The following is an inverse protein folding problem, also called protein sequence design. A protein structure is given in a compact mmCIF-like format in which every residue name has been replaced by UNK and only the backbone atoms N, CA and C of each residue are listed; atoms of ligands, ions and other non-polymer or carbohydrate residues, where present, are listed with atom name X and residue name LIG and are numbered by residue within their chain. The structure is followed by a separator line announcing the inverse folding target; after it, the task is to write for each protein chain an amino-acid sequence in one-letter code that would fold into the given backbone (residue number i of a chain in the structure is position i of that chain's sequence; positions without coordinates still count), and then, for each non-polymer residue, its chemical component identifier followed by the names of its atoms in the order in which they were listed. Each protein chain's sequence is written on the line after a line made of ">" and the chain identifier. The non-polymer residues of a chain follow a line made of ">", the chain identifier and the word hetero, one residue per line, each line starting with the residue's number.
data_IF_314717224067
#
_entry.id   IF_314717224067
#
_cell.length_a   1.000
_cell.length_b   1.000
_cell.length_c   1.000
_cell.angle_alpha   90.00
_cell.angle_beta   90.00
_cell.angle_gamma   90.00
#
_symmetry.space_group_name_H-M   'P 1'
#
loop_
_entity.id
_entity.type
_entity.pdbx_description
1 polymer ?
#
# COMPACT_ATOMS: atom_id res chain seq x y z
N UNK A 1 -29.57 -13.38 -1.61
CA UNK A 1 -28.68 -12.56 -1.87
C UNK A 1 -27.51 -12.71 -2.40
N UNK A 2 -27.09 -12.27 -3.49
CA UNK A 2 -26.05 -12.78 -4.66
C UNK A 2 -24.51 -12.59 -3.65
N UNK A 3 -23.62 -13.47 -3.13
CA UNK A 3 -22.36 -13.15 -3.13
C UNK A 3 -21.91 -12.57 -3.79
N UNK A 4 -21.38 -11.52 -2.84
CA UNK A 4 -21.08 -10.03 -4.22
C UNK A 4 -19.11 -9.99 -4.10
N UNK A 5 -18.99 -10.90 -4.93
CA UNK A 5 -17.64 -11.20 -5.64
C UNK A 5 -17.53 -9.80 -5.97
N UNK A 6 -16.59 -8.88 -5.64
CA UNK A 6 -16.07 -7.50 -6.20
C UNK A 6 -15.13 -7.95 -7.12
N UNK A 7 -14.90 -7.58 -8.90
CA UNK A 7 -14.29 -7.92 -9.49
C UNK A 7 -13.19 -6.15 -10.00
N UNK A 8 -13.68 -5.22 -9.37
CA UNK A 8 -14.07 -4.33 -9.97
C UNK A 8 -13.05 -3.39 -8.51
N UNK A 9 -11.54 -3.47 -9.00
CA UNK A 9 -10.89 -2.34 -7.82
C UNK A 9 -11.42 -0.87 -7.34
N UNK A 10 -11.69 -0.26 -8.35
CA UNK A 10 -11.91 0.94 -8.16
C UNK A 10 -13.26 1.11 -7.14
N UNK A 11 -14.12 0.06 -7.23
CA UNK A 11 -15.38 0.00 -6.06
C UNK A 11 -14.42 -0.94 -4.62
N UNK A 12 -13.51 -1.10 -4.71
CA UNK A 12 -12.65 -1.27 -3.40
C UNK A 12 -11.69 -0.09 -2.89
N UNK A 13 -11.01 0.71 -3.78
CA UNK A 13 -10.67 2.10 -3.32
C UNK A 13 -10.51 2.42 -2.62
N UNK A 14 -11.40 2.76 -1.38
CA UNK A 14 -11.55 3.55 -0.28
C UNK A 14 -11.11 2.22 0.95
N UNK A 15 -11.52 1.03 0.52
CA UNK A 15 -10.78 -0.54 2.00
C UNK A 15 -9.75 -0.35 1.34
N UNK A 16 -9.22 -0.26 0.50
CA UNK A 16 -7.49 -0.68 -0.01
C UNK A 16 -7.11 0.32 0.55
N UNK A 17 -7.25 1.92 0.59
CA UNK A 17 -6.91 3.10 1.33
C UNK A 17 -6.97 2.99 2.55
N UNK A 18 -7.65 2.69 3.57
CA UNK A 18 -7.60 2.80 4.87
C UNK A 18 -6.84 1.44 5.57
N UNK A 19 -6.94 0.18 4.79
CA UNK A 19 -5.94 -0.87 5.06
C UNK A 19 -4.18 -0.59 4.57
N UNK A 20 -4.01 0.36 4.06
CA UNK A 20 -2.78 0.89 3.85
C UNK A 20 -2.66 1.51 4.78
N UNK A 21 -3.35 2.10 4.86
CA UNK A 21 -3.20 3.64 6.35
C UNK A 21 -2.94 2.92 7.71
N UNK A 22 -3.82 1.93 7.70
CA UNK A 22 -3.37 1.04 9.27
C UNK A 22 -2.16 0.41 9.48
N UNK A 23 -1.88 -0.18 7.72
CA UNK A 23 -0.80 -1.02 8.39
C UNK A 23 0.42 -0.08 8.12
N UNK A 24 0.71 1.30 7.50
CA UNK A 24 2.02 2.44 7.59
C UNK A 24 2.08 2.43 9.02
N UNK A 25 0.41 3.02 9.88
CA UNK A 25 0.65 3.30 11.28
C UNK A 25 0.86 2.77 12.17
N UNK A 26 0.13 0.92 11.80
CA UNK A 26 0.76 0.02 13.06
C UNK A 26 2.29 -0.35 13.40
N UNK A 27 3.48 -0.16 11.91
CA UNK A 27 4.79 -0.41 11.86
C UNK A 27 5.09 0.68 11.78
N UNK A 28 4.90 2.37 11.62
CA UNK A 28 5.96 3.48 11.36
C UNK A 28 5.79 4.60 12.58
N UNK A 29 4.16 4.87 13.35
CA UNK A 29 4.12 5.38 14.28
C UNK A 29 4.74 4.90 15.56
N UNK A 30 5.15 6.69 16.04
CA UNK A 30 5.92 6.44 17.15
C UNK A 30 7.63 5.84 16.75
N UNK A 31 7.57 5.80 16.25
CA UNK A 31 9.11 5.17 15.43
C UNK A 31 10.13 6.60 15.16
N UNK A 32 11.24 6.79 15.11
CA UNK A 32 12.17 7.38 14.61
C UNK A 32 12.93 6.69 13.75
N UNK A 33 13.51 7.29 12.44
CA UNK A 33 13.89 6.72 11.24
C UNK A 33 15.47 6.02 11.81
N UNK A 34 15.71 4.89 11.44
CA UNK A 34 16.49 3.80 12.17
C UNK A 34 17.02 2.98 10.57
N UNK A 35 18.02 3.58 10.07
CA UNK A 35 19.01 2.52 8.82
C UNK A 35 18.77 1.21 8.82
N UNK A 36 18.86 0.53 10.40
CA UNK A 36 19.07 -0.90 10.16
C UNK A 36 17.79 -1.38 9.94
N UNK A 37 16.62 -0.59 10.64
CA UNK A 37 15.51 -1.32 10.57
C UNK A 37 14.34 -1.20 9.68
N UNK A 38 15.17 -0.17 8.27
CA UNK A 38 14.57 0.34 7.42
C UNK A 38 14.07 -1.41 6.47
N UNK A 39 14.85 -1.74 5.81
CA UNK A 39 14.45 -2.70 5.54
C UNK A 39 12.88 -3.97 6.46
N UNK A 40 13.69 -3.94 7.03
CA UNK A 40 12.65 -4.71 8.05
C UNK A 40 11.18 -4.27 8.26
N UNK A 41 11.06 -2.82 8.37
CA UNK A 41 9.56 -2.13 8.59
C UNK A 41 9.02 -2.20 6.81
N UNK A 42 9.93 -2.22 6.11
CA UNK A 42 9.46 -2.21 4.46
C UNK A 42 8.28 -3.65 4.34
N UNK A 43 9.57 -4.83 5.06
CA UNK A 43 8.72 -6.06 4.84
C UNK A 43 7.47 -6.53 5.63
N UNK A 44 7.63 -5.31 7.02
CA UNK A 44 6.69 -5.69 7.98
C UNK A 44 5.22 -5.40 7.12
N UNK A 45 5.64 -3.60 6.94
CA UNK A 45 4.38 -2.80 5.94
C UNK A 45 3.59 -3.92 4.90
N UNK A 46 4.42 -3.88 4.07
CA UNK A 46 4.16 -4.76 3.13
C UNK A 46 3.40 -6.14 3.23
N UNK A 47 3.48 -7.01 4.25
CA UNK A 47 3.10 -8.13 4.42
C UNK A 47 1.92 -8.07 5.43
N UNK A 48 1.76 -6.79 5.53
CA UNK A 48 -0.14 -6.63 6.88
C UNK A 48 -0.72 -6.32 5.38
N UNK A 49 -0.26 -5.23 4.63
CA UNK A 49 -1.22 -4.71 3.67
C UNK A 49 -1.33 -6.50 2.90
N UNK A 50 -0.64 -7.13 2.47
CA UNK A 50 -1.10 -8.24 1.60
C UNK A 50 -1.64 -9.53 2.53
N UNK A 51 -1.89 -9.28 3.81
CA UNK A 51 -2.71 -10.30 4.82
C UNK A 51 -4.23 -9.49 4.71
N UNK A 52 -4.34 -8.12 5.08
CA UNK A 52 -5.35 -8.31 4.76
C UNK A 52 -6.54 -7.25 3.47
N UNK A 53 -5.42 -7.28 2.39
CA UNK A 53 -5.84 -7.31 1.15
C UNK A 53 -6.60 -8.62 0.31
N UNK A 54 -5.81 -9.43 0.81
CA UNK A 54 -6.26 -10.99 0.59
C UNK A 54 -7.54 -11.38 1.33
N UNK A 55 -7.43 -10.89 2.43
CA UNK A 55 -9.19 -10.89 2.90
C UNK A 55 -10.14 -10.29 2.42
N UNK A 56 -9.96 -9.04 2.31
CA UNK A 56 -10.61 -7.88 1.51
C UNK A 56 -11.75 -8.53 0.51
N UNK A 57 -10.55 -9.27 -0.70
CA UNK A 57 -11.19 -10.25 -1.50
C UNK A 57 -9.84 -10.89 -2.72
N UNK A 58 -10.47 -11.89 -2.53
CA UNK A 58 -9.69 -13.57 -3.07
C UNK A 58 -9.64 -12.85 -4.67
N UNK A 59 -10.35 -12.41 -5.09
CA UNK A 59 -10.29 -12.58 -6.38
C UNK A 59 -9.50 -11.11 -7.22
N UNK A 60 -8.36 -10.85 -6.63
CA UNK A 60 -7.19 -10.21 -6.94
C UNK A 60 -5.69 -10.53 -6.70
N UNK A 61 -4.68 -10.51 -8.23
CA UNK A 61 -3.49 -10.61 -7.41
C UNK A 61 -3.33 -9.12 -7.31
N UNK A 62 -2.42 -9.05 -5.66
CA UNK A 62 -2.25 -7.63 -5.46
C UNK A 62 -0.87 -7.55 -4.97
N UNK A 63 -0.32 -6.46 -5.86
CA UNK A 63 1.23 -6.09 -5.96
C UNK A 63 1.12 -4.75 -4.83
N UNK A 64 2.06 -5.17 -3.66
CA UNK A 64 2.47 -3.90 -2.79
C UNK A 64 3.85 -3.35 -2.83
N UNK A 65 3.99 -1.94 -3.05
CA UNK A 65 5.42 -1.80 -3.18
C UNK A 65 5.75 -0.42 -1.82
N UNK A 66 6.89 -0.84 -1.44
CA UNK A 66 6.84 0.27 0.42
C UNK A 66 7.78 1.18 0.06
N UNK A 67 8.29 2.23 -0.17
CA UNK A 67 9.36 3.02 -0.34
C UNK A 67 9.20 3.43 1.42
N UNK A 68 10.08 3.52 2.04
CA UNK A 68 10.73 4.23 3.25
C UNK A 68 11.84 5.17 3.34
N UNK A 69 12.02 6.26 3.61
CA UNK A 69 13.17 6.83 3.89
C UNK A 69 13.38 8.01 4.59
N UNK A 70 14.34 8.14 5.12
CA UNK A 70 15.05 9.71 5.85
C UNK A 70 14.19 10.62 5.80
N UNK A 71 13.60 11.74 6.08
CA UNK A 71 13.21 12.81 6.06
C UNK A 71 14.28 13.88 6.21
N UNK A 72 15.27 14.41 5.59
CA UNK A 72 16.37 15.18 5.79
C UNK A 72 16.13 16.00 4.67
N UNK A 73 15.08 16.38 4.18
CA UNK A 73 15.47 17.99 3.07
C UNK A 73 15.14 17.67 1.46
N UNK A 74 15.74 16.59 1.13
CA UNK A 74 16.05 15.69 -0.07
C UNK A 74 14.49 15.38 -0.88
N UNK A 75 14.31 16.18 -2.08
CA UNK A 75 13.39 15.93 -2.95
C UNK A 75 13.04 14.13 -3.05
N UNK A 76 11.87 13.66 -3.58
CA UNK A 76 11.62 12.52 -3.85
C UNK A 76 10.53 12.41 -4.95
N UNK A 77 10.83 12.37 -5.64
CA UNK A 77 9.81 11.94 -7.32
C UNK A 77 9.74 10.49 -7.20
N UNK A 78 8.40 10.02 -7.23
CA UNK A 78 7.99 8.44 -7.72
C UNK A 78 6.73 8.27 -8.21
N UNK A 79 7.15 7.88 -9.50
CA UNK A 79 5.96 7.34 -10.69
C UNK A 79 5.41 6.23 -10.94
N UNK A 80 4.37 5.85 -11.25
CA UNK A 80 3.84 4.37 -11.68
C UNK A 80 3.13 4.69 -12.84
N UNK A 81 3.31 3.18 -13.80
CA UNK A 81 2.05 3.00 -14.98
C UNK A 81 2.34 1.96 -14.75
N UNK A 82 0.97 1.66 -15.72
CA UNK A 82 0.77 0.41 -15.65
C UNK A 82 -0.44 0.16 -17.08
N UNK A 83 -0.14 -1.16 -17.91
CA UNK A 83 -1.21 -1.01 -18.61
C UNK A 83 -1.79 -2.13 -18.59
N UNK A 84 -3.38 -2.02 -18.31
CA UNK A 84 -4.28 -3.32 -17.77
C UNK A 84 -5.55 -2.88 -18.03
N UNK A 85 -7.00 -3.54 -17.55
CA UNK A 85 -8.01 -3.26 -17.52
C UNK A 85 -8.68 -2.32 -16.98
N UNK A 86 -9.01 -1.20 -17.14
CA UNK A 86 -9.85 -0.27 -16.53
C UNK A 86 -10.58 -0.22 -16.03
N UNK A 87 -11.49 -1.06 -15.94
CA UNK A 87 -12.95 -1.56 -15.78
C UNK A 87 -12.62 -2.34 -14.44
N UNK A 88 -11.76 -3.43 -14.66
CA UNK A 88 -11.38 -4.28 -13.08
C UNK A 88 -10.18 -3.99 -12.54
N UNK A 89 -9.09 -3.28 -13.09
CA UNK A 89 -8.26 -3.51 -12.44
C UNK A 89 -7.80 -1.84 -11.83
N UNK A 90 -6.70 -1.66 -10.96
CA UNK A 90 -6.28 -0.62 -10.33
C UNK A 90 -5.15 -0.30 -9.19
N UNK A 91 -4.87 0.91 -8.71
CA UNK A 91 -4.06 1.12 -8.06
C UNK A 91 -4.64 2.02 -6.53
N UNK A 92 -3.73 2.16 -5.83
CA UNK A 92 -4.12 3.47 -4.82
C UNK A 92 -2.72 3.23 -4.53
N UNK A 93 -2.59 4.74 -4.07
CA UNK A 93 -0.76 5.74 -3.17
C UNK A 93 -1.36 6.14 -2.30
N UNK A 94 -0.61 5.86 -1.03
CA UNK A 94 -0.93 6.15 0.06
C UNK A 94 0.93 6.95 0.21
N UNK A 95 0.83 8.06 0.90
CA UNK A 95 1.64 8.54 1.63
C UNK A 95 1.73 8.75 3.03
N UNK A 96 2.81 8.99 3.71
CA UNK A 96 3.13 8.88 5.05
C UNK A 96 4.14 9.48 5.74
N UNK A 97 3.83 10.68 6.59
CA UNK A 97 5.32 10.84 7.28
C UNK A 97 5.24 11.19 8.55
N UNK A 98 6.38 11.23 9.22
CA UNK A 98 6.24 11.98 10.78
C UNK A 98 7.49 12.95 10.45
N UNK A 99 8.38 12.95 11.93
CA UNK A 99 9.39 14.36 11.97
C UNK A 99 10.48 13.30 11.31
N UNK A 100 10.69 12.56 11.01
CA UNK A 100 12.14 11.14 10.62
C UNK A 100 11.97 10.68 9.54
N UNK A 101 10.80 10.37 9.11
CA UNK A 101 10.18 9.40 8.28
C UNK A 101 9.46 9.70 7.26
N UNK A 102 9.65 9.82 5.84
CA UNK A 102 8.42 9.56 4.82
C UNK A 102 8.60 8.10 4.28
N UNK A 103 6.96 7.49 4.15
CA UNK A 103 6.85 6.42 3.81
C UNK A 103 6.00 6.77 2.61
N UNK A 104 6.02 6.12 1.10
CA UNK A 104 5.24 6.03 -0.11
C UNK A 104 5.15 4.80 -0.30
N UNK A 105 3.70 4.33 -0.29
CA UNK A 105 3.19 3.26 -1.17
C UNK A 105 2.50 3.14 -2.11
N UNK A 106 2.50 2.42 -2.72
CA UNK A 106 1.82 1.96 -4.51
C UNK A 106 1.16 0.76 -4.10
N UNK A 107 -0.09 -0.12 -4.08
CA UNK A 107 -0.88 -0.71 -4.36
C UNK A 107 -1.51 -1.25 -5.84
N UNK A 108 -1.59 -2.19 -6.25
CA UNK A 108 -1.82 -2.54 -7.76
C UNK A 108 -2.87 -3.73 -7.16
N UNK A 109 -4.13 -3.55 -7.50
CA UNK A 109 -4.91 -5.05 -7.91
C UNK A 109 -5.27 -4.98 -9.14
N UNK A 110 -5.29 -6.34 -9.80
CA UNK A 110 -5.51 -6.76 -10.80
C UNK A 110 -6.18 -8.15 -10.71
N UNK A 111 -7.90 -8.09 -11.28
CA UNK A 111 -8.54 -8.79 -11.05
C UNK A 111 -8.18 -10.74 -12.23
N UNK A 112 -8.27 -11.48 -11.23
CA UNK A 112 -8.60 -13.03 -11.34
C UNK A 112 -9.41 -13.44 -12.88
#
# INVERSE_FOLDING_TARGET
>A
MPTDACYDFPLLKDKVNTIVQDAVLSVLEGNVYDNTKANDWVTMVTNACIEDLKSLSPNFKYIVTCFIRQKKGGGLEVNSGAYWDEKSDGSCTVSWENATITAVLYVYGLAI
#
